data_IF_338698795204
#
_entry.id   IF_338698795204
#
_cell.length_a   1.000
_cell.length_b   1.000
_cell.length_c   1.000
_cell.angle_alpha   90.00
_cell.angle_beta   90.00
_cell.angle_gamma   90.00
#
_symmetry.space_group_name_H-M   'P 1'
#
loop_
_entity.id
_entity.type
_entity.pdbx_description
1 polymer ?
#
# COMPACT_ATOMS: atom_id res chain seq x y z
N UNK A 1 -13.41 -10.71 -16.73
CA UNK A 1 -11.92 -10.83 -16.32
C UNK A 1 -11.54 -9.59 -16.10
N UNK A 2 -11.30 -8.33 -15.89
CA UNK A 2 -10.53 -7.41 -16.27
C UNK A 2 -9.40 -7.52 -15.55
N UNK A 3 -8.50 -8.46 -16.38
CA UNK A 3 -6.97 -8.53 -15.48
C UNK A 3 -5.93 -6.66 -15.89
N UNK A 4 -6.36 -6.43 -14.96
CA UNK A 4 -5.21 -5.23 -14.77
C UNK A 4 -4.02 -5.93 -15.22
N UNK A 5 -3.24 -6.15 -16.17
CA UNK A 5 -1.72 -6.19 -16.37
C UNK A 5 -0.98 -5.33 -15.32
N UNK A 6 0.35 -5.84 -15.34
CA UNK A 6 1.03 -5.65 -14.60
C UNK A 6 1.75 -3.98 -14.91
N UNK A 7 1.98 -4.01 -16.23
CA UNK A 7 2.00 -2.10 -16.67
C UNK A 7 0.91 -1.34 -16.30
N UNK A 8 -0.41 -1.95 -16.26
CA UNK A 8 -1.62 -0.86 -15.90
C UNK A 8 -1.42 -0.88 -14.31
N UNK A 9 -1.31 -1.58 -13.60
CA UNK A 9 -0.54 -1.30 -12.34
C UNK A 9 0.43 0.09 -11.96
N UNK A 10 1.45 -0.32 -12.21
CA UNK A 10 2.67 0.38 -13.02
C UNK A 10 2.52 2.18 -14.07
N UNK A 11 1.41 2.04 -14.87
CA UNK A 11 0.70 3.35 -15.19
C UNK A 11 0.03 3.79 -14.16
N UNK A 12 -1.30 3.60 -13.62
CA UNK A 12 -1.40 3.85 -12.22
C UNK A 12 -0.93 4.53 -11.33
N UNK A 13 0.30 3.98 -10.83
CA UNK A 13 1.41 4.52 -10.05
C UNK A 13 1.71 5.83 -10.73
N UNK A 14 2.61 5.80 -11.80
CA UNK A 14 2.67 6.68 -12.31
C UNK A 14 1.79 8.13 -12.78
N UNK A 15 0.20 7.71 -12.64
CA UNK A 15 -0.71 8.67 -13.15
C UNK A 15 -1.26 9.36 -11.13
N UNK A 16 -1.58 8.50 -10.55
CA UNK A 16 -1.76 8.77 -9.26
C UNK A 16 -0.73 9.65 -8.37
N UNK A 17 0.70 8.80 -8.49
CA UNK A 17 1.82 9.14 -7.47
C UNK A 17 3.04 9.86 -8.03
N UNK A 18 2.66 10.03 -9.56
CA UNK A 18 4.27 10.82 -10.20
C UNK A 18 5.12 9.95 -10.36
N UNK A 19 5.41 8.86 -9.95
CA UNK A 19 6.41 7.80 -9.74
C UNK A 19 6.51 6.76 -11.15
N UNK A 20 7.48 6.62 -11.61
CA UNK A 20 8.03 5.96 -12.78
C UNK A 20 8.76 4.63 -12.79
N UNK A 21 7.97 4.01 -12.06
CA UNK A 21 9.05 2.69 -11.92
C UNK A 21 8.85 1.42 -13.03
N UNK A 22 10.15 0.27 -13.40
CA UNK A 22 10.47 -0.43 -13.63
C UNK A 22 10.23 -1.87 -13.76
N UNK A 23 9.22 -2.63 -14.24
CA UNK A 23 9.16 -3.88 -13.92
C UNK A 23 10.34 -4.46 -12.98
N UNK A 24 11.37 -4.56 -14.02
CA UNK A 24 12.53 -5.13 -13.14
C UNK A 24 12.84 -5.00 -11.47
N UNK A 25 12.62 -3.54 -11.17
CA UNK A 25 11.90 -2.94 -9.90
C UNK A 25 11.08 -3.65 -8.92
N UNK A 26 10.43 -4.22 -9.29
CA UNK A 26 9.35 -4.77 -8.66
C UNK A 26 10.01 -6.12 -8.04
N UNK A 27 9.47 -6.77 -6.88
CA UNK A 27 9.44 -8.05 -5.92
C UNK A 27 8.61 -8.74 -5.91
N UNK A 28 8.28 -9.70 -6.79
CA UNK A 28 6.83 -10.47 -6.81
C UNK A 28 6.83 -10.70 -5.39
N UNK A 29 5.86 -10.96 -4.90
CA UNK A 29 5.20 -11.80 -3.28
C UNK A 29 4.22 -13.10 -3.52
N UNK A 30 3.45 -12.75 -4.47
CA UNK A 30 2.46 -13.83 -4.63
C UNK A 30 1.25 -13.32 -5.38
N UNK A 31 -0.04 -13.62 -5.03
CA UNK A 31 -1.07 -13.56 -6.03
C UNK A 31 -2.35 -13.54 -4.13
N UNK A 32 -2.96 -12.36 -3.71
CA UNK A 32 -4.25 -12.35 -3.37
C UNK A 32 -5.44 -12.54 -4.08
N UNK A 33 -6.55 -13.25 -3.26
CA UNK A 33 -8.20 -13.18 -3.69
C UNK A 33 -8.49 -11.84 -3.16
N UNK A 34 -9.07 -11.07 -3.68
CA UNK A 34 -9.44 -9.39 -3.50
C UNK A 34 -11.05 -9.74 -3.37
N UNK A 35 -11.44 -9.20 -2.51
CA UNK A 35 -13.27 -9.75 -2.19
C UNK A 35 -13.60 -8.40 -1.94
N UNK A 36 -14.44 -7.33 -2.92
CA UNK A 36 -15.08 -6.30 -2.94
C UNK A 36 -16.07 -6.03 -3.11
N UNK A 37 -17.39 -5.18 -2.82
CA UNK A 37 -18.19 -4.65 -3.68
C UNK A 37 -17.84 -3.76 -4.69
N UNK A 38 -18.72 -3.73 -5.98
CA UNK A 38 -18.37 -3.06 -6.83
C UNK A 38 -19.76 -1.77 -6.86
N UNK A 39 -19.17 -0.59 -7.64
CA UNK A 39 -20.21 0.55 -7.53
C UNK A 39 -21.77 0.16 -7.27
N UNK A 40 -22.21 -0.81 -7.76
CA UNK A 40 -24.18 -1.66 -7.44
C UNK A 40 -23.98 -2.66 -6.16
N UNK A 41 -23.23 -2.59 -5.56
CA UNK A 41 -22.92 -3.02 -4.37
C UNK A 41 -22.81 -4.89 -4.51
N UNK A 42 -22.27 -5.25 -5.89
CA UNK A 42 -22.17 -6.94 -6.48
C UNK A 42 -20.77 -7.02 -6.10
N UNK A 43 -20.91 -8.16 -5.39
CA UNK A 43 -19.39 -8.85 -4.81
C UNK A 43 -18.69 -9.25 -5.92
N UNK A 44 -17.59 -8.73 -6.31
CA UNK A 44 -16.76 -9.05 -7.12
C UNK A 44 -15.48 -9.67 -6.67
N UNK A 45 -14.85 -10.61 -7.27
CA UNK A 45 -13.70 -11.07 -6.48
C UNK A 45 -12.80 -11.43 -7.44
N UNK A 46 -11.46 -10.52 -7.43
CA UNK A 46 -10.16 -10.35 -8.66
C UNK A 46 -9.16 -11.03 -7.83
N UNK A 47 -8.18 -11.70 -8.94
CA UNK A 47 -6.96 -12.32 -8.14
C UNK A 47 -5.93 -11.30 -8.20
N UNK A 48 -5.37 -10.57 -7.43
CA UNK A 48 -4.18 -9.37 -8.00
C UNK A 48 -2.88 -9.92 -7.18
N UNK A 49 -2.32 -9.15 -7.89
CA UNK A 49 -0.52 -9.27 -8.09
C UNK A 49 -0.32 -8.71 -6.99
N UNK A 50 0.79 -9.10 -6.09
CA UNK A 50 1.61 -8.09 -4.91
C UNK A 50 2.82 -8.39 -5.35
N UNK A 51 3.35 -7.15 -5.45
CA UNK A 51 4.70 -6.59 -5.54
C UNK A 51 5.40 -5.55 -4.62
N UNK A 52 6.81 -5.75 -3.63
CA UNK A 52 7.32 -4.42 -3.22
C UNK A 52 7.99 -3.91 -4.39
N UNK A 53 8.21 -2.49 -3.89
CA UNK A 53 9.33 -1.91 -4.33
C UNK A 53 10.03 -1.04 -3.70
N UNK A 54 11.35 -0.80 -3.75
CA UNK A 54 12.05 -0.30 -2.70
C UNK A 54 12.37 1.11 -3.54
N UNK A 55 11.83 2.27 -2.37
CA UNK A 55 11.72 3.27 -2.91
C UNK A 55 12.31 4.44 -1.64
N UNK A 56 13.00 4.99 -1.65
CA UNK A 56 13.74 6.18 -1.18
C UNK A 56 13.75 7.22 -1.21
N UNK A 57 12.82 7.73 -2.09
CA UNK A 57 12.57 9.37 -2.52
C UNK A 57 11.60 9.85 -1.10
N UNK A 58 11.90 11.34 -1.04
CA UNK A 58 11.60 11.86 0.03
C UNK A 58 10.29 11.72 -0.64
N UNK A 59 8.74 12.10 0.43
CA UNK A 59 7.55 12.52 -0.09
C UNK A 59 7.20 13.48 -0.44
N UNK A 60 7.76 14.51 -0.32
CA UNK A 60 8.07 15.69 -1.37
C UNK A 60 8.23 15.75 -3.23
N UNK A 61 8.70 14.70 -3.52
CA UNK A 61 9.39 14.07 -5.06
C UNK A 61 7.70 13.27 -5.44
N UNK A 62 6.76 13.07 -4.71
CA UNK A 62 5.60 12.42 -5.20
C UNK A 62 4.41 13.60 -6.11
N UNK A 63 3.96 13.58 -7.27
CA UNK A 63 3.08 14.10 -7.52
C UNK A 63 1.48 13.58 -7.42
N UNK A 64 1.30 13.98 -6.75
CA UNK A 64 -0.25 13.22 -6.29
C UNK A 64 -1.27 14.00 -7.05
N UNK A 65 -1.93 12.74 -7.73
CA UNK A 65 -3.24 13.54 -8.08
C UNK A 65 -4.18 13.27 -7.32
N UNK A 66 -4.45 14.97 -7.09
CA UNK A 66 -5.66 15.10 -5.67
C UNK A 66 -7.05 14.67 -5.70
N UNK A 67 -7.56 14.33 -7.39
CA UNK A 67 -8.85 13.81 -7.35
C UNK A 67 -9.00 11.81 -7.08
N UNK A 68 -7.97 11.20 -6.71
CA UNK A 68 -7.72 10.37 -6.33
C UNK A 68 -6.85 9.48 -5.03
N UNK A 69 -5.88 10.94 -5.05
CA UNK A 69 -5.02 10.31 -3.85
C UNK A 69 -4.66 11.83 -3.16
N UNK A 70 -5.69 12.13 -2.14
CA UNK A 70 -5.46 13.28 -0.75
C UNK A 70 -3.80 13.39 -0.05
N UNK A 71 -3.27 12.72 0.28
CA UNK A 71 -2.45 12.41 0.86
C UNK A 71 -1.60 11.08 0.88
N UNK A 72 -0.05 11.28 1.12
CA UNK A 72 0.69 9.97 1.00
C UNK A 72 1.65 10.37 2.07
N UNK A 73 1.75 9.41 2.82
CA UNK A 73 2.54 9.24 4.70
C UNK A 73 3.39 8.07 4.35
N UNK A 74 4.67 7.97 5.21
CA UNK A 74 5.48 6.62 5.18
C UNK A 74 5.33 6.41 6.84
N UNK A 75 5.41 5.41 7.34
CA UNK A 75 4.81 4.28 8.63
C UNK A 75 5.99 3.70 8.69
N UNK A 76 6.61 3.96 9.52
CA UNK A 76 7.41 2.63 10.29
C UNK A 76 6.95 1.46 10.11
N UNK A 77 7.70 0.35 9.86
CA UNK A 77 7.17 -0.84 9.56
C UNK A 77 6.27 -1.59 11.19
N UNK A 78 7.76 -1.06 12.06
CA UNK A 78 7.70 -1.32 13.67
C UNK A 78 6.24 -1.09 14.27
N UNK A 79 5.68 0.12 13.29
CA UNK A 79 4.67 0.76 14.49
C UNK A 79 3.39 0.32 13.57
N UNK A 80 3.21 0.10 11.95
CA UNK A 80 2.19 -0.89 11.87
C UNK A 80 1.98 -2.30 12.07
N UNK A 81 3.19 -2.79 12.47
CA UNK A 81 3.11 -4.22 13.19
C UNK A 81 2.41 -4.12 14.52
N UNK A 82 2.92 -2.87 15.65
CA UNK A 82 1.82 -3.00 16.34
C UNK A 82 0.52 -2.60 16.26
N UNK A 83 -0.13 -1.66 15.77
CA UNK A 83 -0.93 -1.49 15.00
C UNK A 83 -2.20 -2.80 14.57
N UNK A 84 -1.47 -3.73 13.92
CA UNK A 84 -2.34 -4.89 13.74
C UNK A 84 -2.20 -6.05 15.16
N UNK A 85 -1.29 -5.82 15.78
CA UNK A 85 -1.02 -7.05 17.10
C UNK A 85 -1.19 -6.10 18.25
N UNK A 86 -1.47 -5.28 18.66
CA UNK A 86 -1.25 -5.18 19.82
C UNK A 86 -3.13 -4.19 19.97
N UNK A 87 -3.73 -4.67 21.09
CA UNK A 87 -5.30 -4.15 21.12
C UNK A 87 -5.31 -2.49 21.39
N UNK A 88 -5.84 -1.81 20.60
CA UNK A 88 -6.06 -0.13 20.97
C UNK A 88 -4.85 0.37 20.52
N UNK A 89 -3.71 0.26 20.02
CA UNK A 89 -2.86 0.76 19.50
C UNK A 89 -2.85 1.61 18.28
N UNK A 90 -2.07 3.02 18.59
CA UNK A 90 -2.38 4.31 17.51
C UNK A 90 -1.05 4.82 18.05
N UNK A 91 -0.87 5.18 16.64
CA UNK A 91 0.50 6.58 17.05
C UNK A 91 0.34 7.60 15.60
N UNK A 92 0.77 8.61 16.15
CA UNK A 92 1.01 9.89 15.09
C UNK A 92 1.96 9.87 13.69
N UNK A 93 1.36 9.96 12.50
CA UNK A 93 2.40 9.81 11.29
C UNK A 93 2.28 11.56 10.79
N UNK A 94 3.07 11.97 9.95
CA UNK A 94 3.05 13.03 9.15
C UNK A 94 2.68 12.14 7.61
N UNK A 95 1.83 13.37 6.93
CA UNK A 95 0.90 13.35 5.50
C UNK A 95 1.52 14.02 4.95
N UNK A 96 1.79 14.12 3.70
CA UNK A 96 2.12 15.24 2.52
C UNK A 96 0.82 15.30 1.94
N UNK A 97 0.27 16.45 1.86
CA UNK A 97 -1.10 16.37 0.94
C UNK A 97 -0.58 17.01 -0.37
N UNK A 98 -1.54 16.74 -1.41
CA UNK A 98 -1.19 17.54 -3.10
C UNK A 98 -0.98 18.80 -3.04
N UNK A 99 -1.74 19.68 -2.36
CA UNK A 99 -0.51 20.97 -2.22
C UNK A 99 -0.16 21.48 -1.33
N UNK A 100 1.43 20.42 -0.86
CA UNK A 100 2.25 20.81 -0.34
C UNK A 100 2.19 21.06 0.79
N UNK A 101 1.19 20.90 1.63
CA UNK A 101 0.79 20.88 3.07
C UNK A 101 1.67 19.53 3.46
N UNK A 102 1.81 19.92 5.17
CA UNK A 102 1.93 18.04 6.17
C UNK A 102 0.45 18.55 6.52
N UNK A 103 0.18 17.19 6.80
CA UNK A 103 -0.75 17.00 8.34
C UNK A 103 -0.58 15.90 9.10
N UNK A 104 -1.20 15.82 10.47
CA UNK A 104 -1.28 15.14 11.40
C UNK A 104 -2.51 14.12 10.76
N UNK A 105 -1.59 12.84 11.03
CA UNK A 105 -3.12 11.41 10.64
C UNK A 105 -2.80 10.66 12.37
N UNK A 106 -3.47 10.54 13.07
CA UNK A 106 -3.66 8.90 13.65
C UNK A 106 -4.10 8.11 13.35
N UNK A 107 -3.01 7.36 12.85
CA UNK A 107 -3.05 5.92 12.64
C UNK A 107 -3.04 4.84 13.50
N UNK A 108 -4.30 4.35 12.98
CA UNK A 108 -5.24 2.67 14.20
C UNK A 108 -5.14 1.73 13.01
N UNK A 109 -5.68 0.72 13.99
CA UNK A 109 -6.30 -0.56 12.60
C UNK A 109 -7.40 -0.09 12.06
N UNK A 110 -8.11 0.79 12.72
CA UNK A 110 -9.46 1.11 11.30
C UNK A 110 -9.05 2.17 10.36
N UNK A 111 -7.73 2.50 10.61
CA UNK A 111 -7.65 3.50 9.46
C UNK A 111 -7.48 2.72 8.16
N UNK A 112 -6.94 1.49 8.10
CA UNK A 112 -6.84 1.07 7.17
C UNK A 112 -8.14 -0.07 6.19
N UNK A 113 -8.49 -0.06 4.70
CA UNK A 113 -9.53 -0.84 4.03
C UNK A 113 -9.53 -2.28 4.59
N UNK A 114 -10.92 -2.44 5.27
CA UNK A 114 -11.38 -4.20 5.59
C UNK A 114 -10.72 -4.62 4.37
N UNK A 115 -10.03 -5.97 5.01
CA UNK A 115 -9.74 -7.69 3.77
C UNK A 115 -10.41 -8.49 4.43
N UNK A 116 -11.03 -9.05 3.51
CA UNK A 116 -11.10 -10.69 4.20
C UNK A 116 -9.84 -11.14 5.11
N UNK A 117 -8.70 -11.26 5.06
CA UNK A 117 -7.67 -11.66 5.57
C UNK A 117 -7.11 -10.70 6.56
N UNK A 118 -6.35 -10.62 7.39
CA UNK A 118 -5.41 -9.90 7.99
C UNK A 118 -3.92 -9.25 6.99
N UNK A 119 -4.39 -9.07 5.60
CA UNK A 119 -3.86 -8.41 4.39
C UNK A 119 -2.57 -7.32 5.16
N UNK A 120 -3.07 -6.13 5.39
CA UNK A 120 -2.18 -4.78 6.17
C UNK A 120 -0.90 -6.09 7.33
N UNK A 121 -1.61 -6.41 7.68
CA UNK A 121 0.07 -7.42 9.19
C UNK A 121 0.69 -7.70 8.40
N UNK A 122 0.02 -8.81 7.10
CA UNK A 122 0.92 -9.71 6.71
C UNK A 122 1.90 -8.87 5.78
N UNK A 123 1.74 -7.75 4.90
CA UNK A 123 1.94 -7.04 4.36
C UNK A 123 3.27 -6.29 5.64
N UNK A 124 2.72 -5.69 6.51
CA UNK A 124 3.92 -5.13 7.64
C UNK A 124 5.14 -6.45 7.64
N UNK A 125 4.22 -7.08 8.30
CA UNK A 125 5.31 -8.85 8.02
C UNK A 125 6.56 -8.83 6.99
N UNK A 126 5.94 -8.76 5.79
CA UNK A 126 6.74 -9.44 4.63
C UNK A 126 7.48 -7.87 4.26
N UNK A 127 7.57 -6.63 4.61
CA UNK A 127 8.43 -5.92 4.56
C UNK A 127 9.28 -6.05 5.47
N UNK A 128 9.20 -6.35 6.47
CA UNK A 128 10.13 -6.62 7.92
C UNK A 128 11.17 -7.38 7.54
N UNK A 129 10.36 -8.61 6.87
CA UNK A 129 11.36 -9.92 6.58
C UNK A 129 11.96 -9.37 5.25
N UNK A 130 11.32 -8.77 3.97
CA UNK A 130 11.93 -8.01 3.17
C UNK A 130 13.11 -7.28 3.20
N UNK A 131 13.22 -6.18 4.52
CA UNK A 131 14.20 -5.06 4.96
C UNK A 131 15.38 -6.00 5.25
N UNK A 132 14.86 -6.57 6.25
CA UNK A 132 16.31 -7.68 6.63
C UNK A 132 16.80 -8.82 5.68
N UNK A 133 16.59 -8.50 4.19
CA UNK A 133 17.43 -9.63 3.10
C UNK A 133 16.65 -10.83 2.94
N UNK A 134 15.75 -10.88 3.10
CA UNK A 134 15.47 -12.79 3.52
C UNK A 134 14.47 -12.85 1.92
N UNK A 135 15.40 -14.15 1.08
CA UNK A 135 14.41 -14.15 -0.17
C UNK A 135 13.43 -15.30 -0.24
N UNK A 136 13.05 -15.53 0.42
CA UNK A 136 11.95 -16.73 0.67
C UNK A 136 10.83 -15.46 1.16
N UNK A 137 10.26 -14.43 0.34
CA UNK A 137 8.74 -13.72 0.80
C UNK A 137 7.70 -14.30 -0.24
N UNK A 138 7.30 -15.51 0.46
CA UNK A 138 5.59 -15.75 -0.30
C UNK A 138 4.72 -15.47 0.41
N UNK A 139 4.04 -14.64 -0.03
CA UNK A 139 2.40 -14.51 0.36
C UNK A 139 1.38 -15.60 0.44
#
# INVERSE_FOLDING_TARGET
SSGEELEDGLREVKEELGKRYKPKELTYLGRKMHVSPDVNGKMRQNIVDISFILDNSQLSTYLLQEAEVYAITSLPIGELIKVHSKLEYQFQAEAFVADGKTIKLDVKKDSFPFNWDNYHFKIALLADRFLKGEKNLIY
#
